data_IF_229692296165
#
_entry.id   IF_229692296165
#
_cell.length_a   1.000
_cell.length_b   1.000
_cell.length_c   1.000
_cell.angle_alpha   90.00
_cell.angle_beta   90.00
_cell.angle_gamma   90.00
#
_symmetry.space_group_name_H-M   'P 1'
#
loop_
_entity.id
_entity.type
_entity.pdbx_description
1 polymer ?
#
# COMPACT_ATOMS: atom_id res chain seq x y z
N UNK A 1 -0.41 26.62 22.41
CA UNK A 1 -1.94 27.30 23.17
C UNK A 1 -2.18 26.49 23.94
N UNK A 2 -2.83 27.20 24.82
CA UNK A 2 -3.62 25.99 26.06
C UNK A 2 -4.99 26.33 25.56
N UNK A 3 -6.13 24.91 25.23
CA UNK A 3 -6.90 24.86 24.83
C UNK A 3 -7.79 24.54 26.11
N UNK A 4 -8.67 25.52 26.31
CA UNK A 4 -10.21 25.58 27.41
C UNK A 4 -10.80 24.86 26.63
N UNK A 5 -10.86 23.31 27.79
CA UNK A 5 -12.31 22.68 27.74
C UNK A 5 -13.68 23.32 27.78
N UNK A 6 -14.38 23.23 26.31
CA UNK A 6 -15.86 23.26 26.43
C UNK A 6 -16.13 22.58 24.72
N UNK A 7 -17.43 21.81 25.23
CA UNK A 7 -17.87 21.43 24.03
C UNK A 7 -17.34 20.16 23.02
N UNK A 8 -17.93 18.92 24.00
CA UNK A 8 -17.75 17.91 22.99
C UNK A 8 -18.78 17.65 22.26
N UNK A 9 -18.55 18.09 20.92
CA UNK A 9 -19.27 18.01 19.89
C UNK A 9 -19.71 16.47 19.78
N UNK A 10 -20.87 15.99 19.57
CA UNK A 10 -21.26 14.58 19.37
C UNK A 10 -20.37 13.78 18.27
N UNK A 11 -19.59 12.88 18.80
CA UNK A 11 -18.42 12.62 17.94
C UNK A 11 -19.73 10.94 17.34
N UNK A 12 -19.85 11.41 16.09
CA UNK A 12 -20.28 10.52 15.27
C UNK A 12 -19.24 9.10 15.09
N UNK A 13 -20.12 8.20 16.23
CA UNK A 13 -19.17 7.08 16.35
C UNK A 13 -20.05 5.50 15.28
N UNK A 14 -19.48 5.36 14.36
CA UNK A 14 -19.85 4.32 13.40
C UNK A 14 -19.43 3.10 14.11
N UNK A 15 -20.22 2.09 14.40
CA UNK A 15 -19.90 0.74 15.55
C UNK A 15 -20.04 0.22 14.29
N UNK A 16 -19.72 -0.88 14.03
CA UNK A 16 -20.16 -2.22 13.35
C UNK A 16 -20.47 -3.19 14.19
N UNK A 17 -21.20 -3.53 14.38
CA UNK A 17 -21.72 -4.54 15.72
C UNK A 17 -21.80 -6.01 14.87
N UNK A 18 -20.66 -6.73 15.63
CA UNK A 18 -20.56 -8.13 15.21
C UNK A 18 -19.59 -8.91 16.16
N UNK A 19 -19.41 -10.02 16.27
CA UNK A 19 -19.77 -11.56 17.06
C UNK A 19 -17.99 -12.07 17.12
N UNK A 20 -17.11 -10.95 16.50
CA UNK A 20 -16.02 -12.07 16.16
C UNK A 20 -14.88 -10.56 16.24
N UNK A 21 -13.57 -10.80 15.47
CA UNK A 21 -12.88 -9.83 15.40
C UNK A 21 -12.99 -9.06 13.88
N UNK A 22 -13.24 -7.77 13.92
CA UNK A 22 -13.09 -7.02 12.58
C UNK A 22 -12.02 -6.56 12.45
N UNK A 23 -11.20 -6.22 11.35
CA UNK A 23 -10.16 -5.18 11.35
C UNK A 23 -10.52 -4.57 9.89
N UNK A 24 -10.48 -3.13 9.73
CA UNK A 24 -10.06 -2.17 8.56
C UNK A 24 -8.91 -2.06 8.29
N UNK A 25 -8.74 -2.72 6.66
CA UNK A 25 -7.43 -2.74 6.02
C UNK A 25 -7.05 -1.36 5.14
N UNK A 26 -8.03 -0.83 4.35
CA UNK A 26 -8.35 0.10 4.02
C UNK A 26 -9.68 1.05 4.01
N UNK A 27 -9.53 2.35 3.75
CA UNK A 27 -9.93 3.67 3.60
C UNK A 27 -9.89 4.13 2.43
N UNK A 28 -11.24 4.97 1.80
CA UNK A 28 -11.52 5.74 1.16
C UNK A 28 -12.15 6.31 0.50
N UNK A 29 -12.21 7.55 0.05
CA UNK A 29 -13.66 8.88 0.29
C UNK A 29 -13.89 8.71 -1.62
N UNK A 30 -15.36 8.58 -1.59
CA UNK A 30 -15.63 8.94 -2.80
C UNK A 30 -15.99 10.83 -3.01
N UNK A 31 -15.87 10.87 -4.60
CA UNK A 31 -16.17 12.66 -5.17
C UNK A 31 -17.28 13.10 -4.03
N UNK A 32 -18.41 12.20 -3.87
CA UNK A 32 -19.41 13.21 -2.90
C UNK A 32 -19.18 13.07 -1.38
N UNK A 33 -18.12 12.93 -0.77
CA UNK A 33 -17.73 12.78 0.52
C UNK A 33 -17.99 11.28 1.12
N UNK A 34 -18.68 10.33 0.83
CA UNK A 34 -19.02 9.35 1.52
C UNK A 34 -17.70 8.75 1.36
N UNK A 35 -17.62 7.91 3.00
CA UNK A 35 -16.57 7.23 3.27
C UNK A 35 -16.84 5.65 3.09
N UNK A 36 -15.76 5.14 2.63
CA UNK A 36 -15.81 3.22 1.96
C UNK A 36 -15.17 2.86 2.79
N UNK A 37 -14.85 2.03 3.39
CA UNK A 37 -13.86 1.29 4.21
C UNK A 37 -14.46 -0.03 3.64
N UNK A 38 -12.63 -0.95 3.75
CA UNK A 38 -13.07 -2.23 3.64
C UNK A 38 -11.76 -3.06 4.49
N UNK A 39 -11.94 -4.44 4.86
CA UNK A 39 -11.99 -4.84 5.88
C UNK A 39 -11.85 -6.54 5.90
N UNK A 40 -11.52 -7.46 6.82
CA UNK A 40 -11.91 -8.49 7.15
C UNK A 40 -12.24 -8.94 8.68
N UNK A 41 -13.70 -9.41 8.36
CA UNK A 41 -14.04 -10.32 9.54
C UNK A 41 -13.83 -11.52 9.88
N UNK A 42 -13.69 -12.33 11.27
CA UNK A 42 -14.07 -13.30 11.74
C UNK A 42 -15.76 -13.54 11.74
N UNK A 43 -16.54 -12.56 12.11
CA UNK A 43 -17.75 -12.77 12.62
C UNK A 43 -18.54 -13.37 11.66
N UNK A 44 -19.49 -13.91 12.16
CA UNK A 44 -20.78 -14.73 11.82
C UNK A 44 -21.74 -13.97 11.51
N UNK A 45 -21.59 -12.84 12.31
CA UNK A 45 -22.84 -11.89 11.97
C UNK A 45 -22.99 -10.85 11.48
N UNK A 46 -21.47 -10.57 10.99
CA UNK A 46 -21.65 -9.61 10.35
C UNK A 46 -22.40 -8.86 9.12
N UNK A 47 -23.26 -7.76 9.35
CA UNK A 47 -24.37 -7.22 9.02
C UNK A 47 -23.99 -6.74 7.50
N UNK A 48 -24.92 -6.77 6.33
CA UNK A 48 -24.92 -6.58 5.18
C UNK A 48 -25.36 -7.39 3.82
N UNK A 49 -24.91 -6.95 2.74
CA UNK A 49 -25.19 -7.99 1.60
C UNK A 49 -24.47 -8.85 1.22
N UNK A 50 -24.62 -10.31 1.43
CA UNK A 50 -24.00 -10.97 0.63
C UNK A 50 -23.43 -11.41 -0.47
N UNK A 51 -22.29 -10.96 -0.80
CA UNK A 51 -22.00 -10.65 -2.22
C UNK A 51 -21.76 -12.11 -3.11
N UNK A 52 -21.51 -13.09 -2.54
CA UNK A 52 -21.33 -14.70 -2.74
C UNK A 52 -22.56 -15.44 -2.58
N UNK A 53 -24.12 -15.05 -2.86
CA UNK A 53 -24.88 -16.11 -2.78
C UNK A 53 -25.12 -17.50 -3.68
N UNK A 54 -24.26 -17.81 -4.24
CA UNK A 54 -23.73 -18.92 -4.62
C UNK A 54 -22.59 -20.42 -4.53
N UNK A 55 -22.29 -20.62 -3.60
CA UNK A 55 -21.58 -21.21 -2.91
C UNK A 55 -22.28 -22.22 -2.03
N UNK A 56 -22.38 -23.56 -2.37
CA UNK A 56 -23.34 -24.56 -1.05
C UNK A 56 -22.52 -24.38 0.27
N UNK A 57 -21.91 -24.11 0.52
CA UNK A 57 -21.23 -24.38 1.96
C UNK A 57 -21.30 -23.44 3.29
N UNK A 58 -21.52 -23.08 4.03
CA UNK A 58 -22.15 -22.30 5.12
C UNK A 58 -20.08 -21.54 5.39
N UNK A 59 -20.30 -20.44 6.06
CA UNK A 59 -18.79 -19.96 6.35
C UNK A 59 -18.53 -20.86 6.79
N UNK A 60 -16.81 -21.13 6.45
CA UNK A 60 -15.98 -21.99 7.64
C UNK A 60 -15.74 -21.57 8.74
N UNK A 61 -15.65 -22.50 10.02
CA UNK A 61 -16.13 -22.22 11.21
C UNK A 61 -14.21 -21.69 11.27
N UNK A 62 -14.32 -20.69 11.84
CA UNK A 62 -12.95 -19.87 12.51
C UNK A 62 -12.24 -18.97 10.72
N UNK A 63 -12.83 -18.76 9.89
CA UNK A 63 -12.23 -18.09 9.00
C UNK A 63 -12.71 -16.42 8.95
N UNK A 64 -11.67 -15.94 8.02
CA UNK A 64 -12.31 -14.35 7.34
C UNK A 64 -12.87 -14.18 6.03
N UNK A 65 -13.82 -13.67 6.73
CA UNK A 65 -14.23 -13.07 5.45
C UNK A 65 -14.48 -11.39 5.05
N UNK A 66 -13.86 -11.34 3.69
CA UNK A 66 -14.11 -9.90 3.73
C UNK A 66 -15.19 -9.11 3.15
N UNK A 67 -15.06 -7.75 4.12
CA UNK A 67 -16.29 -6.90 4.07
C UNK A 67 -15.77 -5.63 3.45
N UNK A 68 -16.79 -4.68 2.78
CA UNK A 68 -17.36 -3.33 1.95
C UNK A 68 -18.39 -2.66 3.45
N UNK A 69 -17.78 -1.49 3.66
CA UNK A 69 -18.89 -0.72 4.69
C UNK A 69 -18.78 0.86 3.80
N UNK A 70 -20.06 1.46 3.70
CA UNK A 70 -20.02 2.65 3.25
C UNK A 70 -21.04 3.63 4.12
N UNK A 71 -20.37 4.60 4.48
CA UNK A 71 -20.47 5.70 5.15
C UNK A 71 -21.13 6.87 4.69
N UNK A 72 -21.91 8.09 5.10
CA UNK A 72 -21.73 9.34 4.81
C UNK A 72 -20.98 9.88 5.18
N UNK A 73 -20.60 11.31 4.44
CA UNK A 73 -19.59 12.44 5.32
C UNK A 73 -19.73 12.31 6.83
N UNK A 74 -21.05 12.24 7.04
CA UNK A 74 -21.13 12.75 8.59
C UNK A 74 -20.84 11.11 9.50
N UNK A 75 -20.51 9.95 8.83
CA UNK A 75 -19.92 8.99 9.12
C UNK A 75 -21.32 7.89 9.88
N UNK A 76 -22.61 8.56 9.29
CA UNK A 76 -23.97 7.16 9.11
C UNK A 76 -23.78 6.49 8.28
N UNK A 77 -23.95 5.26 9.09
CA UNK A 77 -23.59 3.80 8.10
C UNK A 77 -24.92 4.06 6.73
N UNK A 78 -24.23 3.66 5.66
CA UNK A 78 -25.39 3.76 4.54
C UNK A 78 -25.21 2.26 3.87
N UNK A 79 -24.35 1.11 3.78
CA UNK A 79 -24.22 0.12 3.78
C UNK A 79 -23.42 -0.65 3.65
N UNK A 80 -23.63 -2.28 3.87
CA UNK A 80 -22.57 -3.27 4.52
C UNK A 80 -22.60 -3.96 3.40
N UNK A 81 -21.58 -4.84 3.14
CA UNK A 81 -21.47 -6.35 2.42
C UNK A 81 -20.44 -6.72 2.80
N UNK A 82 -20.32 -8.22 2.34
CA UNK A 82 -19.52 -9.15 3.28
C UNK A 82 -19.20 -9.95 1.84
N UNK A 83 -18.39 -10.95 1.85
CA UNK A 83 -17.88 -11.58 1.02
C UNK A 83 -17.22 -13.05 2.13
N UNK A 84 -18.45 -14.20 2.33
CA UNK A 84 -18.10 -15.32 3.15
C UNK A 84 -17.19 -16.40 1.76
N UNK A 85 -17.13 -16.99 2.49
CA UNK A 85 -16.78 -18.70 1.51
C UNK A 85 -15.78 -19.58 2.60
N UNK A 86 -15.91 -20.57 2.22
CA UNK A 86 -14.77 -21.84 2.86
C UNK A 86 -13.94 -21.86 3.35
N UNK A 87 -13.04 -20.98 3.20
CA UNK A 87 -11.98 -20.10 3.18
C UNK A 87 -11.85 -18.67 3.86
N UNK A 88 -10.29 -18.08 4.03
CA UNK A 88 -10.19 -17.10 3.97
C UNK A 88 -10.37 -16.51 2.71
N UNK A 89 -10.64 -15.19 3.08
CA UNK A 89 -10.93 -14.29 2.05
C UNK A 89 -10.22 -13.05 2.65
N UNK A 90 -9.49 -12.15 2.52
CA UNK A 90 -8.38 -11.07 2.92
C UNK A 90 -8.19 -10.34 2.12
N UNK A 91 -9.01 -9.04 2.29
CA UNK A 91 -8.95 -7.68 1.79
C UNK A 91 -7.87 -7.14 2.44
N UNK A 92 -6.54 -6.37 1.85
CA UNK A 92 -5.42 -5.45 2.26
C UNK A 92 -5.94 -4.22 1.30
N UNK A 93 -6.28 -3.89 0.46
CA UNK A 93 -6.26 -2.29 -0.38
C UNK A 93 -7.60 -2.46 -1.14
N UNK A 94 -8.12 -1.11 -1.33
CA UNK A 94 -9.32 -0.28 -1.65
C UNK A 94 -8.77 0.79 -2.77
N UNK A 95 -9.89 0.62 -3.64
CA UNK A 95 -9.57 1.58 -4.63
C UNK A 95 -10.91 2.08 -5.38
N UNK A 96 -11.55 3.24 -5.39
CA UNK A 96 -12.74 3.52 -6.16
C UNK A 96 -12.60 4.21 -7.56
N UNK A 97 -13.01 4.11 -8.47
CA UNK A 97 -13.11 4.05 -9.63
C UNK A 97 -13.91 5.68 -9.85
N UNK A 98 -14.00 6.37 -11.05
CA UNK A 98 -14.64 7.53 -10.95
C UNK A 98 -16.01 7.28 -11.26
N UNK A 99 -16.53 6.09 -11.84
CA UNK A 99 -17.53 5.28 -11.97
C UNK A 99 -18.45 5.12 -10.60
N UNK A 100 -17.40 5.27 -9.63
CA UNK A 100 -18.17 4.74 -8.01
C UNK A 100 -17.66 3.23 -8.15
N UNK A 101 -16.95 2.51 -8.85
CA UNK A 101 -16.70 0.78 -8.64
C UNK A 101 -15.46 0.78 -7.91
N UNK A 102 -15.60 0.04 -7.23
CA UNK A 102 -14.58 -0.37 -5.84
C UNK A 102 -14.06 -1.65 -5.92
N UNK A 103 -12.94 -1.46 -6.39
CA UNK A 103 -11.66 -2.37 -6.59
C UNK A 103 -11.47 -2.80 -4.82
N UNK A 104 -11.55 -4.57 -5.18
CA UNK A 104 -10.70 -4.65 -3.36
C UNK A 104 -9.50 -5.84 -4.26
N UNK A 105 -8.54 -6.11 -3.42
CA UNK A 105 -7.70 -7.20 -3.39
C UNK A 105 -6.69 -7.38 -1.75
N UNK A 106 -6.19 -8.65 -2.60
CA UNK A 106 -5.66 -9.46 -1.27
C UNK A 106 -5.57 -10.69 -1.48
N UNK A 107 -5.57 -11.62 -0.63
CA UNK A 107 -5.41 -13.01 -0.69
C UNK A 107 -6.48 -13.99 -0.27
N UNK A 108 -6.57 -15.21 -0.99
CA UNK A 108 -7.54 -16.36 -0.46
C UNK A 108 -7.63 -17.34 -0.67
N UNK A 109 -7.88 -18.05 0.20
CA UNK A 109 -7.82 -19.66 0.45
C UNK A 109 -9.18 -20.44 0.47
N UNK A 110 -9.58 -19.66 -0.18
CA UNK A 110 -11.63 -19.93 -0.45
C UNK A 110 -11.46 -20.70 -1.62
N UNK A 111 -11.71 -22.35 -1.71
CA UNK A 111 -12.05 -22.81 -3.38
C UNK A 111 -13.23 -22.14 -3.85
N UNK A 112 -13.99 -21.59 -3.17
CA UNK A 112 -15.56 -21.13 -3.76
C UNK A 112 -15.80 -19.73 -3.63
N UNK A 113 -14.29 -18.87 -3.98
CA UNK A 113 -14.03 -17.13 -4.23
C UNK A 113 -15.09 -17.06 -5.48
N UNK A 114 -16.07 -15.97 -5.43
CA UNK A 114 -16.60 -15.42 -6.62
C UNK A 114 -16.50 -14.77 -7.93
N UNK A 115 -15.43 -16.18 -8.34
CA UNK A 115 -14.73 -15.36 -10.06
C UNK A 115 -15.48 -15.15 -11.08
N UNK A 116 -15.39 -14.58 -11.98
CA UNK A 116 -16.53 -14.73 -13.08
C UNK A 116 -15.70 -15.44 -14.08
N UNK A 117 -17.31 -15.89 -15.11
CA UNK A 117 -16.98 -16.68 -16.27
C UNK A 117 -15.56 -16.17 -17.09
N UNK A 118 -15.56 -15.08 -17.13
CA UNK A 118 -14.45 -14.63 -18.20
C UNK A 118 -12.76 -13.87 -17.52
N UNK A 119 -13.24 -14.45 -16.11
CA UNK A 119 -12.02 -13.76 -15.01
C UNK A 119 -10.88 -14.46 -16.19
N UNK A 120 -9.35 -14.17 -15.57
CA UNK A 120 -8.28 -14.50 -15.96
C UNK A 120 -7.96 -15.81 -15.31
N UNK A 121 -8.58 -15.94 -14.40
CA UNK A 121 -8.19 -17.64 -13.71
C UNK A 121 -9.60 -17.87 -12.34
N UNK A 122 -10.58 -18.53 -12.64
CA UNK A 122 -11.44 -19.38 -12.03
C UNK A 122 -10.84 -20.17 -11.07
N UNK A 123 -9.91 -21.07 -10.22
CA UNK A 123 -9.77 -21.48 -9.64
C UNK A 123 -8.38 -21.29 -8.69
N UNK A 124 -8.55 -21.21 -7.49
CA UNK A 124 -7.08 -21.50 -7.08
C UNK A 124 -5.81 -22.23 -7.58
N UNK A 125 -4.68 -21.73 -7.41
CA UNK A 125 -3.19 -22.49 -8.49
C UNK A 125 -2.51 -22.75 -7.10
N UNK A 126 -2.39 -22.44 -6.28
CA UNK A 126 -1.84 -23.09 -4.93
C UNK A 126 -1.99 -24.42 -4.66
N UNK A 127 -0.80 -25.17 -4.93
CA UNK A 127 -1.09 -26.52 -4.72
C UNK A 127 -0.15 -27.08 -3.59
N UNK A 128 1.06 -26.48 -3.45
CA UNK A 128 2.17 -26.67 -2.11
C UNK A 128 1.46 -26.48 -1.11
N UNK A 129 2.06 -26.88 0.02
CA UNK A 129 2.08 -26.74 1.66
C UNK A 129 2.66 -24.83 1.40
N UNK A 130 1.45 -24.33 2.25
CA UNK A 130 1.57 -22.95 2.43
C UNK A 130 3.19 -22.35 3.15
N UNK A 131 3.24 -21.31 2.60
CA UNK A 131 4.24 -20.80 3.45
C UNK A 131 4.24 -20.42 4.90
N UNK A 132 3.28 -19.81 4.96
CA UNK A 132 2.41 -19.86 6.61
C UNK A 132 1.08 -20.35 6.55
N UNK A 133 1.39 -21.08 7.59
CA UNK A 133 -0.21 -22.15 7.79
C UNK A 133 -1.12 -20.71 8.42
N UNK A 134 -2.59 -20.96 7.58
CA UNK A 134 -3.75 -20.24 7.41
C UNK A 134 -3.95 -19.66 6.59
N UNK A 135 -3.33 -18.55 6.29
CA UNK A 135 -4.00 -17.47 5.61
C UNK A 135 -3.79 -17.09 3.79
N UNK A 136 -3.00 -17.41 3.10
CA UNK A 136 -2.67 -17.38 1.96
C UNK A 136 -2.40 -18.75 0.91
N UNK A 137 -3.13 -18.51 -0.05
CA UNK A 137 -3.25 -19.12 -1.27
C UNK A 137 -2.93 -18.03 -2.92
N UNK A 138 -3.74 -18.07 -3.40
CA UNK A 138 -3.72 -17.10 -4.78
C UNK A 138 -4.16 -15.79 -4.24
N UNK A 139 -3.62 -14.28 -5.04
CA UNK A 139 -4.10 -13.04 -4.65
C UNK A 139 -5.30 -13.20 -5.08
N UNK A 140 -6.16 -12.24 -5.06
CA UNK A 140 -7.37 -11.78 -6.21
C UNK A 140 -7.50 -10.26 -6.32
N UNK A 141 -8.27 -10.27 -7.35
CA UNK A 141 -8.62 -8.88 -7.81
C UNK A 141 -10.06 -8.92 -7.88
N UNK A 142 -11.56 -8.34 -6.84
CA UNK A 142 -12.50 -8.01 -7.64
C UNK A 142 -13.26 -6.49 -7.38
N UNK A 143 -13.89 -6.71 -8.27
CA UNK A 143 -14.69 -5.33 -8.81
C UNK A 143 -16.20 -5.07 -8.10
N UNK A 144 -16.73 -4.28 -7.39
CA UNK A 144 -18.15 -4.24 -6.91
C UNK A 144 -18.90 -3.47 -7.29
N UNK A 145 -19.99 -3.17 -7.79
CA UNK A 145 -21.01 -2.12 -7.87
C UNK A 145 -20.96 -1.01 -6.51
N UNK A 146 -21.40 0.33 -7.07
CA UNK A 146 -21.23 1.25 -6.29
C UNK A 146 -22.02 1.40 -4.98
N UNK A 147 -22.79 0.44 -5.57
CA UNK A 147 -24.55 0.01 -4.52
C UNK A 147 -24.23 -0.96 -3.47
N UNK A 148 -22.62 -1.31 -3.25
CA UNK A 148 -22.46 -2.65 -2.81
C UNK A 148 -23.48 -3.74 -2.66
N UNK A 149 -24.06 -4.21 -3.92
CA UNK A 149 -24.84 -5.56 -3.95
C UNK A 149 -24.52 -6.94 -5.38
N UNK A 150 -23.38 -6.22 -5.69
CA UNK A 150 -23.01 -7.14 -6.63
C UNK A 150 -21.64 -7.22 -7.56
N UNK A 151 -21.29 -8.08 -7.64
CA UNK A 151 -19.99 -8.62 -8.01
C UNK A 151 -19.88 -8.13 -9.45
N UNK A 152 -19.14 -7.38 -9.75
CA UNK A 152 -18.81 -6.55 -11.12
C UNK A 152 -17.67 -7.70 -12.13
N UNK A 153 -16.81 -8.42 -11.36
CA UNK A 153 -15.55 -9.13 -11.91
C UNK A 153 -14.74 -9.36 -10.90
N UNK A 154 -14.39 -10.48 -10.81
CA UNK A 154 -13.58 -11.38 -10.06
C UNK A 154 -12.34 -11.89 -10.21
N UNK A 155 -11.38 -12.02 -10.20
CA UNK A 155 -10.44 -13.31 -11.03
C UNK A 155 -9.43 -13.36 -9.38
N UNK A 156 -8.89 -14.56 -9.75
CA UNK A 156 -7.48 -14.64 -8.50
C UNK A 156 -6.28 -14.53 -9.77
N UNK A 157 -5.12 -14.57 -9.29
CA UNK A 157 -4.14 -14.38 -9.42
C UNK A 157 -3.29 -15.11 -8.46
N UNK A 158 -2.28 -16.15 -9.03
CA UNK A 158 -1.30 -16.52 -8.48
C UNK A 158 -0.04 -18.13 -9.17
N UNK A 159 0.14 -18.62 -8.22
CA UNK A 159 1.45 -19.82 -8.97
C UNK A 159 1.29 -20.86 -8.13
N UNK A 160 1.91 -21.74 -7.70
CA UNK A 160 2.06 -22.78 -6.54
C UNK A 160 2.18 -22.31 -5.39
N UNK A 161 2.42 -21.59 -4.93
CA UNK A 161 2.24 -21.38 -3.63
C UNK A 161 1.59 -19.90 -3.12
N UNK A 162 1.83 -19.55 -1.87
CA UNK A 162 1.05 -17.91 -1.34
C UNK A 162 1.50 -16.89 -1.97
N UNK A 163 0.38 -16.23 -2.53
CA UNK A 163 0.49 -15.12 -3.00
C UNK A 163 -0.58 -14.07 -2.93
N UNK A 164 0.36 -12.59 -2.41
CA UNK A 164 -1.03 -12.08 -1.48
C UNK A 164 -0.55 -10.65 -1.84
N UNK A 165 -1.65 -9.94 -2.77
CA UNK A 165 -1.75 -8.68 -3.50
C UNK A 165 -2.38 -7.72 -2.10
N UNK A 166 -1.64 -6.39 -2.09
CA UNK A 166 -1.00 -5.80 -1.07
C UNK A 166 -1.54 -4.30 -1.51
N UNK A 167 -1.76 -4.10 -2.93
CA UNK A 167 -1.96 -2.85 -2.99
C UNK A 167 -2.29 -2.60 -4.26
N UNK A 168 -3.13 -2.05 -4.68
CA UNK A 168 -3.79 -1.71 -6.33
C UNK A 168 -3.88 -0.29 -6.50
N UNK A 169 -3.86 0.17 -7.77
CA UNK A 169 -3.73 1.38 -8.60
C UNK A 169 -4.80 1.20 -9.58
N UNK A 170 -4.86 2.04 -10.35
CA UNK A 170 -5.59 1.91 -11.60
C UNK A 170 -4.63 3.27 -12.66
N UNK A 171 -4.35 2.50 -14.17
CA UNK A 171 -3.64 3.33 -14.85
C UNK A 171 -4.24 4.13 -15.78
N UNK A 172 -3.87 4.87 -16.04
CA UNK A 172 -4.73 5.92 -17.26
C UNK A 172 -5.84 5.63 -18.54
N UNK A 173 -5.17 4.49 -18.44
CA UNK A 173 -6.16 3.32 -19.53
C UNK A 173 -7.03 2.74 -18.63
N UNK A 174 -7.20 2.62 -17.50
CA UNK A 174 -8.59 2.33 -16.58
C UNK A 174 -7.46 0.37 -16.32
N UNK A 175 -6.97 0.24 -16.99
CA UNK A 175 -6.21 -0.95 -16.38
C UNK A 175 -5.73 -1.16 -14.92
N UNK A 176 -6.56 -2.37 -14.05
CA UNK A 176 -5.77 -2.45 -12.58
C UNK A 176 -4.34 -3.22 -12.74
N UNK A 177 -3.34 -1.87 -11.89
CA UNK A 177 -2.27 -2.37 -11.69
C UNK A 177 -2.17 -3.07 -9.86
N UNK A 178 -1.69 -4.47 -10.00
CA UNK A 178 -2.02 -4.88 -8.55
C UNK A 178 -0.65 -5.19 -8.32
N UNK A 179 0.03 -5.04 -6.96
CA UNK A 179 1.50 -5.27 -7.07
C UNK A 179 1.42 -6.13 -5.28
N UNK A 180 2.01 -7.06 -5.08
CA UNK A 180 2.03 -7.83 -3.82
C UNK A 180 3.35 -8.80 -3.60
N UNK A 181 2.80 -9.48 -3.08
CA UNK A 181 4.32 -11.00 -2.46
C UNK A 181 4.33 -12.07 -3.22
N UNK A 182 5.20 -12.68 -3.78
CA UNK A 182 4.50 -13.99 -3.93
C UNK A 182 5.57 -14.83 -3.72
N UNK A 183 5.16 -16.17 -2.89
CA UNK A 183 6.41 -17.29 -3.17
C UNK A 183 6.15 -18.35 -4.07
N UNK A 184 6.21 -18.25 -5.45
CA UNK A 184 5.31 -18.92 -5.96
C UNK A 184 6.67 -18.90 -7.13
N UNK A 185 7.27 -20.00 -7.40
CA UNK A 185 8.60 -19.82 -8.65
C UNK A 185 7.54 -20.06 -10.01
N UNK A 186 6.58 -20.09 -10.12
CA UNK A 186 5.86 -20.62 -11.70
C UNK A 186 4.78 -19.34 -11.44
N UNK A 187 4.86 -18.05 -10.57
CA UNK A 187 3.67 -17.12 -10.61
C UNK A 187 3.69 -16.21 -11.89
N UNK A 188 2.58 -16.03 -12.62
CA UNK A 188 1.83 -15.87 -13.83
C UNK A 188 3.17 -14.99 -14.31
N UNK A 189 3.80 -14.82 -15.12
CA UNK A 189 4.90 -13.31 -15.83
C UNK A 189 4.92 -13.83 -17.29
N UNK A 190 4.58 -12.29 -18.33
CA UNK A 190 4.06 -11.87 -19.42
C UNK A 190 5.91 -11.29 -19.68
N UNK A 191 6.27 -10.51 -18.78
CA UNK A 191 8.03 -9.86 -19.37
C UNK A 191 8.87 -10.23 -18.44
N UNK A 192 9.89 -10.41 -18.89
CA UNK A 192 11.05 -9.86 -18.04
C UNK A 192 11.45 -9.13 -17.65
N UNK A 193 11.53 -8.31 -16.30
CA UNK A 193 12.15 -6.88 -15.96
C UNK A 193 13.50 -6.73 -15.97
N UNK A 194 14.38 -6.32 -16.94
CA UNK A 194 15.33 -6.28 -16.96
C UNK A 194 16.98 -5.96 -15.56
N UNK A 195 16.13 -5.91 -14.73
CA UNK A 195 17.10 -5.49 -13.51
C UNK A 195 17.06 -6.59 -12.13
N UNK A 196 16.13 -7.93 -12.51
CA UNK A 196 16.17 -8.35 -11.48
C UNK A 196 17.35 -9.75 -11.19
N UNK A 197 17.76 -9.59 -10.02
CA UNK A 197 18.72 -10.71 -9.18
C UNK A 197 17.95 -11.91 -9.15
N UNK A 198 19.20 -12.89 -8.78
CA UNK A 198 18.59 -14.33 -8.95
C UNK A 198 17.62 -14.95 -8.01
N UNK A 199 16.13 -14.74 -8.29
CA UNK A 199 15.47 -14.86 -7.44
C UNK A 199 15.41 -16.23 -6.97
N UNK A 200 14.82 -16.78 -5.26
CA UNK A 200 15.08 -18.13 -4.93
C UNK A 200 13.38 -18.23 -4.78
N UNK A 201 12.92 -19.21 -5.06
CA UNK A 201 11.57 -19.69 -4.45
C UNK A 201 11.48 -19.68 -3.22
N UNK A 202 10.82 -19.70 -2.52
CA UNK A 202 10.04 -20.04 -1.41
C UNK A 202 10.35 -18.58 -0.50
N UNK A 203 11.34 -17.50 -0.77
CA UNK A 203 11.45 -16.11 -0.27
C UNK A 203 10.44 -15.17 -1.22
N UNK A 204 10.00 -14.77 -0.36
CA UNK A 204 8.71 -13.48 -0.68
C UNK A 204 9.43 -12.63 -1.54
N UNK A 205 9.16 -12.55 -2.99
CA UNK A 205 9.68 -12.07 -4.16
C UNK A 205 8.28 -10.44 -4.38
N UNK A 206 8.62 -9.47 -5.00
CA UNK A 206 7.81 -8.70 -5.14
C UNK A 206 7.45 -8.83 -6.45
N UNK A 207 5.87 -9.26 -6.98
CA UNK A 207 5.33 -9.16 -8.16
C UNK A 207 4.64 -7.50 -8.47
N UNK A 208 4.24 -7.62 -9.56
CA UNK A 208 3.39 -6.43 -10.20
C UNK A 208 2.57 -7.20 -11.39
N UNK A 209 1.72 -6.83 -11.66
CA UNK A 209 0.44 -7.31 -12.71
C UNK A 209 -0.59 -5.76 -13.15
N UNK A 210 -0.58 -5.70 -14.68
CA UNK A 210 -1.37 -5.29 -15.07
C UNK A 210 -2.53 -5.70 -15.84
N UNK A 211 -3.34 -5.40 -15.26
CA UNK A 211 -4.79 -6.44 -15.50
C UNK A 211 -5.60 -5.60 -16.47
N UNK A 212 -6.19 -6.06 -17.61
CA UNK A 212 -7.47 -5.27 -18.34
C UNK A 212 -8.43 -4.94 -16.98
N UNK A 213 -9.26 -4.52 -17.42
CA UNK A 213 -10.44 -3.50 -16.83
C UNK A 213 -11.53 -4.49 -16.35
N UNK A 214 -11.61 -5.10 -17.11
CA UNK A 214 -12.90 -6.66 -17.01
C UNK A 214 -12.01 -7.64 -16.17
N UNK A 215 -10.94 -7.98 -15.87
CA UNK A 215 -9.99 -8.81 -14.89
C UNK A 215 -9.76 -10.10 -15.91
N UNK A 216 -10.28 -10.20 -17.08
CA UNK A 216 -9.74 -11.62 -17.77
C UNK A 216 -8.86 -11.56 -18.74
N UNK A 217 -7.68 -10.62 -19.06
CA UNK A 217 -6.45 -10.56 -19.57
C UNK A 217 -5.44 -9.89 -18.49
N UNK A 218 -4.28 -10.95 -18.68
CA UNK A 218 -2.82 -9.91 -18.27
C UNK A 218 -2.28 -9.84 -18.91
N UNK A 219 -2.31 -8.05 -19.24
CA UNK A 219 -1.63 -7.46 -20.19
C UNK A 219 -0.11 -7.41 -19.81
N UNK A 220 0.60 -7.21 -18.40
CA UNK A 220 2.00 -7.16 -18.60
C UNK A 220 2.07 -7.69 -16.89
N UNK A 221 2.95 -9.10 -16.37
CA UNK A 221 3.68 -9.01 -15.04
C UNK A 221 4.74 -9.53 -15.02
N UNK A 222 5.43 -9.05 -14.38
CA UNK A 222 6.53 -9.32 -13.85
C UNK A 222 6.79 -9.87 -12.23
N UNK A 223 7.83 -9.86 -12.02
CA UNK A 223 8.37 -11.09 -10.80
C UNK A 223 9.94 -9.83 -10.21
N UNK A 224 10.10 -9.16 -9.27
CA UNK A 224 11.50 -8.87 -8.97
C UNK A 224 11.46 -8.70 -7.76
N UNK A 225 13.09 -8.66 -7.23
CA UNK A 225 13.67 -8.59 -5.90
C UNK A 225 15.02 -9.32 -6.29
N UNK A 226 15.10 -9.67 -4.87
CA UNK A 226 16.67 -10.29 -4.72
C UNK A 226 16.21 -11.42 -4.04
N UNK A 227 17.39 -12.59 -3.89
CA UNK A 227 17.71 -13.58 -3.53
C UNK A 227 17.20 -14.08 -2.11
N UNK A 228 16.91 -13.20 -1.16
CA UNK A 228 16.27 -12.98 -0.30
C UNK A 228 14.89 -12.72 -0.05
N UNK A 229 14.12 -12.46 1.13
CA UNK A 229 12.78 -11.99 0.95
C UNK A 229 12.79 -10.36 0.86
N UNK A 230 11.78 -9.90 -0.37
CA UNK A 230 11.46 -8.67 -0.24
C UNK A 230 9.90 -8.47 0.01
N UNK A 231 10.02 -7.62 0.53
CA UNK A 231 8.26 -6.87 1.06
C UNK A 231 7.75 -5.74 0.62
N UNK A 232 6.82 -5.82 -0.58
CA UNK A 232 6.09 -4.14 -0.77
C UNK A 232 5.14 -3.65 0.28
N UNK A 233 5.92 -2.20 0.05
CA UNK A 233 4.75 -1.22 0.89
C UNK A 233 4.11 -0.95 0.59
N UNK A 234 3.99 -0.12 -0.76
CA UNK A 234 3.25 0.65 -1.77
C UNK A 234 3.74 0.65 -2.71
N UNK A 235 2.29 1.32 -3.58
CA UNK A 235 2.32 1.16 -5.11
C UNK A 235 1.56 2.80 -5.22
N UNK A 236 2.31 3.36 -6.16
CA UNK A 236 1.59 4.21 -7.29
C UNK A 236 1.93 4.83 -8.87
N UNK A 237 1.04 4.86 -9.21
CA UNK A 237 0.80 4.95 -10.82
C UNK A 237 0.91 7.01 -11.01
N UNK A 238 1.60 7.11 -11.44
CA UNK A 238 2.12 8.57 -11.91
C UNK A 238 1.64 8.92 -13.31
N UNK A 239 0.95 10.39 -13.61
CA UNK A 239 0.20 10.36 -14.72
C UNK A 239 1.23 10.10 -15.58
N UNK A 240 2.42 9.78 -15.99
CA UNK A 240 2.69 9.89 -16.88
C UNK A 240 3.36 8.41 -17.36
N UNK A 241 2.81 7.40 -16.70
CA UNK A 241 2.44 5.89 -16.65
C UNK A 241 3.79 5.19 -15.87
N UNK A 242 4.69 6.27 -15.29
CA UNK A 242 5.63 5.28 -14.36
C UNK A 242 4.79 4.78 -12.92
N UNK A 243 5.74 3.75 -12.68
CA UNK A 243 5.40 3.14 -11.60
C UNK A 243 6.10 3.07 -10.43
N UNK A 244 5.59 3.60 -9.53
CA UNK A 244 6.46 3.84 -8.48
C UNK A 244 6.26 3.10 -6.93
N UNK A 245 7.34 2.49 -6.50
CA UNK A 245 6.91 1.43 -5.26
C UNK A 245 7.49 1.95 -4.11
N UNK A 246 7.49 1.17 -3.41
CA UNK A 246 8.42 1.40 -1.92
C UNK A 246 8.18 0.18 -1.11
N UNK A 247 9.45 0.02 -0.40
CA UNK A 247 9.39 -1.30 0.51
C UNK A 247 9.83 -1.51 1.55
N UNK A 248 10.48 -2.92 1.65
CA UNK A 248 11.60 -2.98 2.59
C UNK A 248 12.14 -4.49 2.30
N UNK A 249 13.97 -4.64 2.24
CA UNK A 249 14.35 -5.97 1.90
C UNK A 249 15.52 -6.33 3.05
N UNK A 250 15.48 -7.89 3.07
CA UNK A 250 16.27 -8.27 3.65
C UNK A 250 17.87 -8.62 3.10
N UNK A 251 17.88 -8.29 1.48
CA UNK A 251 19.07 -8.49 0.78
C UNK A 251 19.79 -7.15 0.77
N UNK A 252 21.45 -7.58 0.64
CA UNK A 252 21.86 -6.78 -0.12
C UNK A 252 22.02 -6.24 -1.79
N UNK A 253 21.46 -7.63 -2.44
CA UNK A 253 21.76 -7.76 -3.35
C UNK A 253 20.25 -7.15 -4.05
N UNK A 254 19.38 -6.45 -3.79
CA UNK A 254 18.32 -5.59 -3.93
C UNK A 254 18.68 -4.69 -5.71
N UNK A 255 18.08 -5.00 -6.57
CA UNK A 255 18.24 -4.34 -7.95
C UNK A 255 18.19 -2.48 -7.45
N UNK A 256 19.58 -1.84 -7.82
CA UNK A 256 20.39 -0.56 -7.55
C UNK A 256 20.10 0.31 -8.95
N UNK A 257 19.94 1.36 -9.15
CA UNK A 257 20.63 2.31 -10.21
C UNK A 257 21.58 3.24 -9.75
N UNK A 258 22.83 3.55 -11.07
CA UNK A 258 23.53 4.72 -10.67
C UNK A 258 22.85 5.90 -10.43
N UNK A 259 21.48 6.29 -10.33
CA UNK A 259 20.72 7.15 -9.99
C UNK A 259 20.76 8.42 -9.10
N UNK A 260 21.12 7.52 -7.89
CA UNK A 260 21.02 7.87 -6.48
C UNK A 260 22.07 8.04 -5.79
N UNK A 261 22.90 8.93 -5.29
CA UNK A 261 23.91 9.27 -4.57
C UNK A 261 24.82 7.89 -4.03
N UNK A 262 23.85 7.51 -3.15
CA UNK A 262 24.24 5.81 -2.04
C UNK A 262 23.02 4.82 -2.42
N UNK A 263 23.68 3.74 -2.85
CA UNK A 263 23.10 2.35 -3.48
C UNK A 263 23.26 1.68 -2.45
N UNK A 264 23.93 1.29 -1.26
CA UNK A 264 24.11 0.40 -0.79
C UNK A 264 23.33 0.13 0.49
N UNK A 265 23.07 -1.18 0.85
CA UNK A 265 22.23 -1.41 2.41
C UNK A 265 23.23 -1.06 3.67
N UNK A 266 22.33 -0.27 4.50
CA UNK A 266 22.59 0.39 5.04
C UNK A 266 23.04 0.30 6.57
N UNK A 267 22.19 -1.33 6.84
CA UNK A 267 22.51 -1.94 8.04
C UNK A 267 20.94 -2.24 8.17
N UNK A 268 21.20 -3.12 9.54
CA UNK A 268 20.03 -3.74 9.93
C UNK A 268 19.45 -5.65 9.27
N UNK A 269 18.66 -5.67 9.87
CA UNK A 269 18.00 -6.84 9.13
C UNK A 269 16.94 -6.40 8.10
N UNK A 270 16.62 -5.51 7.85
CA UNK A 270 15.39 -4.64 6.92
C UNK A 270 15.90 -3.37 6.93
N UNK A 271 15.82 -3.11 5.04
CA UNK A 271 16.55 -1.86 4.71
C UNK A 271 15.34 -1.18 3.71
N UNK A 272 14.36 -0.34 4.03
CA UNK A 272 13.77 0.31 2.69
C UNK A 272 14.31 0.41 1.50
N UNK A 273 13.46 0.25 0.47
CA UNK A 273 13.70 0.80 -0.72
C UNK A 273 12.57 1.46 -1.46
N UNK A 274 13.09 2.11 -2.24
CA UNK A 274 12.30 2.66 -3.51
C UNK A 274 12.16 2.21 -4.87
N UNK A 275 11.49 2.01 -6.14
CA UNK A 275 11.93 1.94 -6.97
C UNK A 275 10.91 2.39 -8.13
N UNK A 276 11.47 2.99 -9.30
CA UNK A 276 10.46 2.97 -10.52
C UNK A 276 10.87 2.34 -11.67
N UNK A 277 9.48 1.82 -12.27
CA UNK A 277 9.89 1.40 -12.91
C UNK A 277 8.94 2.07 -14.25
N UNK A 278 9.23 1.59 -15.70
CA UNK A 278 8.69 1.82 -16.93
C UNK A 278 6.90 1.33 -16.78
N UNK A 279 6.30 1.94 -17.56
CA UNK A 279 4.73 1.75 -17.83
C UNK A 279 4.87 0.36 -18.07
N UNK A 280 5.57 -0.64 -19.03
CA UNK A 280 5.74 -1.80 -19.61
C UNK A 280 6.21 -2.94 -18.53
N UNK A 281 6.67 -2.44 -17.51
CA UNK A 281 7.23 -3.31 -16.40
C UNK A 281 8.67 -4.16 -16.61
N UNK A 282 9.66 -3.53 -17.99
CA UNK A 282 10.35 -3.94 -19.16
C UNK A 282 11.95 -3.97 -18.41
N UNK A 283 11.79 -2.42 -17.16
CA UNK A 283 12.88 -1.98 -16.96
C UNK A 283 12.22 -1.28 -15.44
N UNK A 284 13.70 -1.08 -14.45
CA UNK A 284 13.85 -0.46 -13.43
C UNK A 284 14.58 0.40 -13.72
N UNK A 285 13.26 1.55 -13.94
CA UNK A 285 14.07 3.26 -14.67
C UNK A 285 15.45 3.92 -13.02
N UNK A 286 14.33 3.52 -11.70
CA UNK A 286 15.27 4.22 -10.89
C UNK A 286 15.07 3.21 -9.70
N UNK A 287 15.92 2.78 -8.73
CA UNK A 287 15.96 2.15 -7.38
C UNK A 287 16.84 2.59 -6.67
N UNK A 288 16.72 2.38 -5.09
CA UNK A 288 17.75 2.86 -4.13
C UNK A 288 17.63 1.90 -2.69
N UNK A 289 18.56 1.67 -2.27
CA UNK A 289 18.37 1.46 -0.46
C UNK A 289 17.77 2.81 -0.05
N UNK A 290 17.05 3.08 1.07
CA UNK A 290 17.15 3.77 2.13
C UNK A 290 16.35 3.53 3.88
N UNK A 291 17.07 4.02 4.13
CA UNK A 291 17.92 4.05 5.74
C UNK A 291 18.72 4.36 6.40
N UNK A 292 18.58 3.96 7.35
CA UNK A 292 20.05 3.81 8.26
C UNK A 292 20.76 2.25 8.81
N UNK A 293 21.55 2.35 9.65
CA UNK A 293 22.02 1.69 10.41
C UNK A 293 21.13 0.48 10.95
N UNK A 294 19.98 0.85 11.49
CA UNK A 294 19.08 -0.45 11.94
C UNK A 294 18.45 -0.58 10.90
N UNK A 295 16.74 -0.99 11.49
CA UNK A 295 15.82 -1.50 10.39
C UNK A 295 14.85 -0.71 10.18
N UNK A 296 14.76 -0.32 8.67
CA UNK A 296 13.82 0.74 7.92
C UNK A 296 12.60 -0.25 7.42
N UNK A 297 11.73 0.73 7.04
CA UNK A 297 10.40 0.36 5.91
C UNK A 297 9.64 1.31 5.32
N UNK A 298 9.81 1.17 4.13
CA UNK A 298 8.77 2.40 3.54
C UNK A 298 7.50 2.04 4.08
N UNK A 299 6.71 2.60 4.19
CA UNK A 299 5.11 1.62 4.28
C UNK A 299 3.86 2.37 2.89
N UNK A 300 4.59 3.47 3.13
CA UNK A 300 3.72 4.48 1.82
C UNK A 300 4.31 5.21 1.68
N UNK A 301 3.62 5.58 0.35
CA UNK A 301 4.10 6.94 -0.94
C UNK A 301 3.20 7.03 -1.93
N UNK A 302 3.00 8.59 -2.41
CA UNK A 302 1.90 9.42 -3.22
C UNK A 302 2.93 10.42 -3.73
N UNK A 303 2.45 10.71 -5.01
CA UNK A 303 2.70 11.83 -5.63
C UNK A 303 1.98 13.54 -5.63
N UNK A 304 2.47 14.64 -5.74
CA UNK A 304 2.58 15.61 -5.60
C UNK A 304 2.54 16.01 -6.98
N UNK A 305 1.48 17.73 -7.22
CA UNK A 305 0.99 18.15 -8.74
C UNK A 305 2.37 18.23 -9.67
N UNK A 306 3.70 18.38 -8.93
CA UNK A 306 4.82 18.80 -9.45
C UNK A 306 5.60 17.78 -9.89
N UNK A 307 5.20 16.27 -9.84
CA UNK A 307 5.59 14.98 -9.74
C UNK A 307 6.65 14.65 -9.11
N UNK A 308 6.87 15.21 -7.58
CA UNK A 308 7.47 14.79 -6.80
C UNK A 308 7.32 13.77 -5.91
N UNK A 309 8.09 12.24 -5.58
CA UNK A 309 7.21 11.23 -4.78
C UNK A 309 7.43 11.62 -3.35
N UNK A 310 6.30 11.35 -2.69
CA UNK A 310 6.65 11.35 -1.24
C UNK A 310 6.38 9.96 -0.67
N UNK A 311 7.00 9.64 0.47
CA UNK A 311 7.57 8.27 0.94
C UNK A 311 7.58 8.48 2.79
N UNK A 312 6.35 7.50 3.33
CA UNK A 312 6.05 7.26 4.60
C UNK A 312 7.27 6.20 5.42
N UNK A 313 8.31 6.27 5.66
CA UNK A 313 9.05 5.43 5.92
C UNK A 313 9.27 5.44 7.85
N UNK A 314 9.19 4.29 8.80
CA UNK A 314 9.38 4.05 9.48
C UNK A 314 10.76 3.35 10.09
N UNK A 315 11.62 3.87 10.44
CA UNK A 315 13.07 3.98 10.76
C UNK A 315 13.25 3.57 12.36
N UNK A 316 14.47 2.54 12.44
CA UNK A 316 14.83 2.08 14.07
C UNK A 316 16.13 3.10 13.98
N UNK A 317 16.47 3.56 12.48
CA UNK A 317 17.92 4.17 12.43
C UNK A 317 18.16 5.65 13.13
N UNK A 318 19.08 5.92 14.17
CA UNK A 318 19.49 7.16 14.80
C UNK A 318 19.78 8.22 13.85
N UNK A 319 20.14 7.79 12.63
CA UNK A 319 20.60 8.34 11.31
C UNK A 319 20.12 7.96 10.43
N UNK A 320 19.77 8.96 9.29
CA UNK A 320 18.53 8.80 8.83
C UNK A 320 18.66 9.79 7.32
N UNK A 321 19.18 9.17 5.92
CA UNK A 321 19.95 10.00 4.92
C UNK A 321 20.65 11.08 5.14
N UNK A 322 21.60 10.78 6.17
CA UNK A 322 22.83 11.92 6.78
C UNK A 322 22.04 12.56 7.71
N UNK A 323 21.13 12.36 7.88
CA UNK A 323 20.85 13.65 9.51
C UNK A 323 20.16 12.61 10.78
N UNK A 324 21.74 13.00 11.61
CA UNK A 324 21.70 12.49 12.75
C UNK A 324 20.54 13.28 13.75
N UNK A 325 19.46 12.16 14.15
CA UNK A 325 18.69 12.59 14.82
C UNK A 325 18.97 12.84 16.48
N UNK A 326 19.34 13.56 17.08
CA UNK A 326 19.78 13.43 19.10
C UNK A 326 18.39 12.86 19.42
N UNK A 327 18.30 11.42 19.68
CA UNK A 327 16.80 10.99 20.30
C UNK A 327 17.57 10.63 22.29
N UNK A 328 17.76 11.34 23.02
CA UNK A 328 17.09 11.23 24.45
C UNK A 328 16.78 10.19 24.74
N UNK A 329 17.17 8.69 25.32
CA UNK A 329 16.70 7.49 26.01
C UNK A 329 16.89 6.32 25.14
N UNK A 330 16.54 5.33 25.02
CA UNK A 330 16.69 4.12 24.34
C UNK A 330 15.18 3.62 24.07
N UNK A 331 14.19 4.31 23.55
CA UNK A 331 13.75 4.00 22.31
C UNK A 331 13.72 4.71 21.21
N UNK A 332 13.59 4.11 20.16
CA UNK A 332 14.55 4.35 18.91
C UNK A 332 13.36 4.64 18.10
N UNK A 333 12.56 4.30 18.26
CA UNK A 333 11.14 4.50 16.81
C UNK A 333 10.76 5.82 16.38
N UNK A 334 11.13 6.10 14.94
CA UNK A 334 10.59 6.81 14.36
C UNK A 334 9.79 6.61 13.30
N UNK A 335 8.62 7.67 13.11
CA UNK A 335 8.06 7.78 11.92
C UNK A 335 8.41 9.26 11.00
N UNK A 336 8.76 9.32 9.33
CA UNK A 336 9.59 10.22 8.82
C UNK A 336 8.82 9.88 7.14
N UNK A 337 9.07 11.51 7.19
CA UNK A 337 8.15 11.60 5.73
C UNK A 337 9.91 12.40 4.91
N UNK A 338 9.79 11.42 3.58
CA UNK A 338 11.34 11.41 2.69
C UNK A 338 10.22 12.11 1.39
N UNK A 339 10.65 13.31 0.92
CA UNK A 339 11.06 13.53 -1.16
C UNK A 339 11.58 13.19 -1.91
N UNK A 340 11.55 12.73 -2.54
CA UNK A 340 12.47 12.20 -4.13
C UNK A 340 12.12 13.39 -4.56
N UNK A 341 13.35 14.22 -5.08
CA UNK A 341 13.25 15.32 -6.26
C UNK A 341 14.20 15.42 -7.19
N UNK A 342 14.24 15.44 -8.18
CA UNK A 342 14.98 15.45 -9.48
C UNK A 342 15.99 16.86 -9.01
N UNK A 343 17.43 16.33 -8.80
CA UNK A 343 18.19 18.02 -8.78
C UNK A 343 19.49 17.52 -10.11
N UNK A 344 19.53 18.99 -10.45
CA UNK A 344 20.10 18.87 -11.86
C UNK A 344 21.16 19.16 -10.94
N UNK A 345 22.62 18.28 -11.24
CA UNK A 345 23.58 17.74 -10.38
C UNK A 345 24.86 19.46 -11.97
N UNK A 346 25.20 20.25 -11.26
CA UNK A 346 25.18 21.51 -12.28
C UNK A 346 26.30 21.03 -12.59
N UNK A 347 27.37 20.04 -11.80
CA UNK A 347 28.93 19.57 -12.28
C UNK A 347 29.00 18.43 -13.74
N UNK A 348 28.06 17.54 -13.63
CA UNK A 348 27.51 16.64 -14.22
C UNK A 348 26.54 16.44 -14.99
N UNK A 349 27.11 16.70 -16.98
CA UNK A 349 25.63 16.82 -17.79
C UNK A 349 24.63 16.00 -17.14
N UNK A 350 24.34 14.91 -16.26
CA UNK A 350 23.24 13.75 -15.98
C UNK A 350 22.64 14.33 -15.12
N UNK A 351 21.12 13.86 -14.17
CA UNK A 351 20.27 13.86 -13.61
C UNK A 351 20.14 13.27 -12.44
N UNK A 352 21.04 13.74 -11.44
CA UNK A 352 20.69 12.96 -9.98
C UNK A 352 19.52 13.06 -9.74
N UNK A 353 18.90 12.10 -8.62
CA UNK A 353 18.30 12.18 -7.54
C UNK A 353 18.57 12.67 -6.07
N UNK A 354 17.71 13.54 -5.62
CA UNK A 354 18.56 13.18 -4.24
C UNK A 354 17.01 12.62 -3.41
N UNK A 355 17.64 12.57 -2.50
CA UNK A 355 16.36 12.03 -1.23
C UNK A 355 16.51 12.90 0.02
N UNK A 356 15.48 13.98 0.06
CA UNK A 356 15.37 14.80 1.18
C UNK A 356 14.54 14.31 2.79
N UNK A 357 14.95 14.56 3.23
CA UNK A 357 13.93 14.23 5.22
C UNK A 357 12.95 16.03 5.18
N UNK A 358 11.85 15.91 5.08
CA UNK A 358 10.80 16.67 5.33
C UNK A 358 10.57 16.51 6.98
N UNK A 359 10.04 15.50 7.41
CA UNK A 359 10.10 15.20 8.69
C UNK A 359 10.12 14.06 9.44
N UNK A 360 10.10 14.37 10.74
CA UNK A 360 10.42 13.10 11.45
C UNK A 360 9.67 13.32 12.98
N UNK A 361 9.20 11.80 12.96
CA UNK A 361 8.35 12.08 14.31
C UNK A 361 8.60 10.65 15.54
N UNK A 362 8.22 11.52 16.70
CA UNK A 362 8.82 9.70 18.26
C UNK A 362 7.35 9.49 18.10
N UNK A 363 7.41 7.72 18.13
CA UNK A 363 6.23 7.04 18.82
C UNK A 363 7.00 7.20 20.12
N UNK A 364 6.26 7.97 20.94
CA UNK A 364 5.78 7.13 22.96
C UNK A 364 5.12 5.72 22.57
N UNK A 365 5.71 5.45 23.83
CA UNK A 365 5.06 4.00 23.93
C UNK A 365 4.02 3.74 23.74
N UNK A 366 3.66 2.76 22.75
CA UNK A 366 1.98 2.50 21.86
C UNK A 366 1.31 3.46 21.51
N UNK A 367 1.98 4.08 20.47
CA UNK A 367 0.91 4.64 19.56
C UNK A 367 1.44 4.76 18.03
N UNK A 368 1.07 3.56 17.13
CA UNK A 368 1.03 3.76 15.75
C UNK A 368 0.31 5.08 14.80
N UNK A 369 1.41 5.67 14.27
CA UNK A 369 0.91 6.44 13.56
C UNK A 369 0.41 6.22 12.69
N UNK A 370 -1.53 5.87 12.67
CA UNK A 370 -2.56 5.13 12.04
C UNK A 370 -2.94 5.93 10.61
N UNK A 371 -2.48 7.38 10.64
CA UNK A 371 -2.97 7.64 9.40
C UNK A 371 -2.50 9.66 9.73
N UNK A 372 -2.01 10.26 8.64
CA UNK A 372 -2.09 11.79 8.93
C UNK A 372 -3.19 12.12 7.83
N UNK A 373 -3.89 12.68 8.54
CA UNK A 373 -4.97 13.52 7.89
C UNK A 373 -4.00 14.85 7.79
N UNK A 374 -4.08 15.57 6.42
CA UNK A 374 -3.34 16.59 6.22
C UNK A 374 -4.86 17.65 6.05
N UNK A 375 -4.92 18.29 7.77
CA UNK A 375 -6.27 19.22 7.64
C UNK A 375 -5.14 20.47 7.15
N UNK A 376 -5.39 21.59 5.96
CA UNK A 376 -5.02 22.34 5.43
C UNK A 376 -5.06 23.18 6.94
N UNK A 377 -3.96 23.43 7.18
CA UNK A 377 -3.35 24.34 8.42
C UNK A 377 -2.18 25.49 8.11
N UNK A 378 -2.57 26.08 7.55
CA UNK A 378 -1.81 27.75 7.73
C UNK A 378 -0.62 27.61 9.00
N UNK A 379 0.04 27.24 8.88
CA UNK A 379 0.92 27.64 10.20
C UNK A 379 2.31 28.61 9.51
N UNK A 380 1.93 29.65 10.22
CA UNK A 380 2.69 31.19 10.45
C UNK A 380 3.96 30.98 11.08
N UNK A 381 5.06 30.58 10.63
CA UNK A 381 6.53 30.76 11.32
C UNK A 381 6.68 32.94 11.58
N UNK A 382 6.54 32.83 13.02
CA UNK A 382 6.97 34.14 13.12
C UNK A 382 7.99 34.16 14.46
N UNK A 383 9.37 34.42 13.77
CA UNK A 383 10.23 33.98 14.27
C UNK A 383 11.56 34.97 14.38
N UNK A 384 11.53 36.35 13.83
CA UNK A 384 12.46 36.92 13.42
C UNK A 384 13.52 37.46 14.11
N UNK A 385 14.72 37.21 13.99
CA UNK A 385 15.84 38.88 13.65
C UNK A 385 16.37 38.82 12.51
N UNK A 386 16.73 39.78 11.62
CA UNK A 386 17.36 39.91 10.63
C UNK A 386 19.11 40.72 10.86
N UNK A 387 19.83 40.42 9.51
CA UNK A 387 19.77 41.09 8.23
C UNK A 387 20.88 40.63 7.52
N UNK A 388 21.36 40.97 6.04
CA UNK A 388 20.58 41.46 5.03
C UNK A 388 20.96 41.37 4.15
N UNK A 389 20.44 40.54 2.63
CA UNK A 389 20.64 40.38 1.33
C UNK A 389 19.49 40.00 0.43
N UNK A 390 18.75 41.19 -0.50
CA UNK A 390 17.72 41.07 -0.84
C UNK A 390 17.87 39.66 -2.18
N UNK A 391 16.77 39.34 -1.92
CA UNK A 391 16.48 38.50 -3.32
C UNK A 391 14.50 38.32 -2.59
N UNK A 392 13.93 39.19 -3.54
CA UNK A 392 12.23 39.01 -3.49
C UNK A 392 11.64 36.86 -4.40
N UNK A 393 11.54 36.20 -3.60
CA UNK A 393 10.90 35.22 -4.20
C UNK A 393 9.52 35.61 -4.08
N UNK A 394 8.73 35.72 -4.91
CA UNK A 394 6.93 35.76 -4.03
C UNK A 394 6.25 34.03 -4.12
N UNK A 395 5.15 33.99 -3.66
CA UNK A 395 5.06 32.96 -2.76
C UNK A 395 4.10 32.25 -4.05
N UNK A 396 4.33 30.42 -4.29
CA UNK A 396 3.66 29.57 -4.47
C UNK A 396 3.74 28.54 -3.30
N UNK A 397 2.85 28.88 -2.55
CA UNK A 397 2.46 27.41 -1.53
C UNK A 397 1.51 25.96 -2.69
N UNK A 398 2.45 25.47 -2.66
CA UNK A 398 1.43 24.00 -3.52
C UNK A 398 0.04 23.97 -2.83
N UNK A 399 -0.62 23.79 -3.99
CA UNK A 399 -1.63 23.09 -3.93
C UNK A 399 -1.88 21.61 -4.41
N UNK A 400 -2.58 20.23 -3.56
CA UNK A 400 -2.22 19.14 -4.07
C UNK A 400 -2.96 18.94 -5.24
N UNK A 401 -2.52 17.86 -5.64
CA UNK A 401 -3.22 17.87 -7.38
C UNK A 401 -4.02 16.51 -7.66
N UNK A 402 -4.37 15.88 -5.78
CA UNK A 402 -5.91 14.84 -6.39
C UNK A 402 -5.82 14.22 -5.08
N UNK A 403 -7.50 14.16 -5.37
CA UNK A 403 -8.89 13.88 -4.07
C UNK A 403 -8.33 12.36 -3.46
N UNK A 404 -7.11 12.23 -3.23
CA UNK A 404 -6.58 10.62 -2.15
C UNK A 404 -6.59 11.20 -1.02
N UNK A 405 -7.19 10.97 -0.06
CA UNK A 405 -6.70 10.75 1.41
C UNK A 405 -5.69 9.76 1.48
N UNK A 406 -4.62 10.58 2.55
CA UNK A 406 -3.26 8.94 2.70
C UNK A 406 -4.51 7.74 3.27
N UNK A 407 -4.04 6.55 2.65
CA UNK A 407 -4.92 5.64 2.46
C UNK A 407 -4.78 4.18 3.84
N UNK A 408 -3.12 5.16 4.52
CA UNK A 408 -2.58 3.40 4.65
C UNK A 408 -3.09 3.58 6.64
N UNK A 409 -3.67 2.53 6.69
CA UNK A 409 -3.68 1.91 8.37
C UNK A 409 -2.69 0.95 8.54
N UNK A 410 -1.98 1.31 9.68
CA UNK A 410 -0.44 1.21 10.18
C UNK A 410 -0.49 -0.52 10.27
N UNK A 411 0.87 -1.25 9.58
CA UNK A 411 1.03 -2.92 9.31
C UNK A 411 2.65 -2.54 10.37
N UNK A 412 1.83 -3.89 11.57
CA UNK A 412 3.11 -4.51 12.36
C UNK A 412 3.20 -5.79 11.84
N UNK A 413 4.26 -5.95 10.93
CA UNK A 413 4.10 -7.49 10.68
C UNK A 413 4.86 -7.97 11.72
N UNK A 414 3.84 -8.88 12.44
CA UNK A 414 4.07 -10.21 13.81
C UNK A 414 3.39 -9.27 14.94
N UNK A 415 2.76 -9.47 14.92
CA UNK A 415 1.72 -9.96 16.59
C UNK A 415 1.43 -11.35 16.01
N UNK A 416 2.85 -12.10 16.60
CA UNK A 416 2.01 -13.73 16.83
C UNK A 416 1.30 -13.38 18.03
N UNK A 417 0.15 -14.05 17.61
CA UNK A 417 -1.17 -14.32 19.14
C UNK A 417 -0.17 -15.46 19.74
N UNK A 418 0.62 -15.14 20.69
CA UNK A 418 0.54 -16.10 22.14
C UNK A 418 -1.09 -16.97 22.13
#
# INVERSE_FOLDING_TARGET
FRFEENEYLPSAQAELTSDGFDRVSAIAITENGDVVIAGHTSSNSFPGTRLNKAATGEKAPYTNSTFVSRYSPELQPLRSSVLEGNGHIITQDLLINTNGNIYLTGSTNASDFPVTPSALSIALSATDEPLVVDYGADSFVITINPNLDTVIAATLLGGSRDDYAYQLDIDINGNIVVAGNTGSSDFPKTVDTKSSTALKPQFSNIFISIIDPNLSELLASSVWGSPTSDYLGALHISDNGSINLCGHTTSNAFPVTDHFTDNSMKGGHYDAWYAQLDQGLMRVERAAYLGGANNDYCSDLTESKNGSIFMVMNTNSPELLGYEAEYPGNQKRGGVIAQIHKSIDQDSFGVKLSIDLIAAFRSGAQSSISSLSVKQQSLWATGLTLAPANYQFTNIGPEISDQRPATSIFRPPWAGVL
#
